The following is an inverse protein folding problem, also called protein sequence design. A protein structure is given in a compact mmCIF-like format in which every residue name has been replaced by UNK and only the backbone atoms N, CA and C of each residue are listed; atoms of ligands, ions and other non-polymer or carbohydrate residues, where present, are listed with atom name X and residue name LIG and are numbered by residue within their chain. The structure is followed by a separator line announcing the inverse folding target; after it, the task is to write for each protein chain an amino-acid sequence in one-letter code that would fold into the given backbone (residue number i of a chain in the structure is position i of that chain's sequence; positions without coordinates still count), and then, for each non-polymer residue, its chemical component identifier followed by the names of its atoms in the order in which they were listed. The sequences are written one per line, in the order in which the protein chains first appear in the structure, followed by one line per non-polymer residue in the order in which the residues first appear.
data_IF_929460667385
#
_entry.id   IF_929460667385
#
_cell.length_a   1.000
_cell.length_b   1.000
_cell.length_c   1.000
_cell.angle_alpha   90.00
_cell.angle_beta   90.00
_cell.angle_gamma   90.00
#
_symmetry.space_group_name_H-M   'P 1'
#
loop_
_entity.id
_entity.type
_entity.pdbx_description
1 polymer ?
#
# COMPACT_ATOMS: atom_id res chain seq x y z
N UNK A 1 -8.19 -10.50 -17.49
CA UNK A 1 -7.90 -11.22 -16.00
C UNK A 1 -6.62 -9.93 -15.76
N UNK A 2 -6.27 -9.22 -14.59
CA UNK A 2 -5.40 -8.84 -14.11
C UNK A 2 -5.00 -8.33 -12.63
N UNK A 3 -5.25 -9.27 -11.75
CA UNK A 3 -5.48 -9.63 -10.63
C UNK A 3 -4.07 -10.40 -10.18
N UNK A 4 -3.41 -10.62 -9.26
CA UNK A 4 -2.34 -10.84 -8.69
C UNK A 4 -3.52 -11.97 -7.31
N UNK A 5 -3.57 -13.23 -7.49
CA UNK A 5 -3.96 -14.13 -6.42
C UNK A 5 -2.94 -14.75 -5.62
N UNK A 6 -3.38 -14.89 -4.20
CA UNK A 6 -2.22 -15.25 -3.56
C UNK A 6 -3.23 -16.52 -2.83
N UNK A 7 -2.49 -17.68 -2.89
CA UNK A 7 -3.54 -18.53 -2.77
C UNK A 7 -3.13 -19.31 -0.86
N UNK A 8 -3.97 -19.39 -0.03
CA UNK A 8 -3.61 -20.77 0.60
C UNK A 8 -4.64 -21.59 0.93
N UNK A 9 -4.05 -22.99 1.24
CA UNK A 9 -4.77 -24.41 1.00
C UNK A 9 -4.23 -25.35 0.83
N UNK A 10 -4.44 -26.43 0.37
CA UNK A 10 -4.80 -27.40 -0.26
C UNK A 10 -4.09 -27.02 -2.09
N UNK A 11 -2.94 -27.94 -2.42
CA UNK A 11 -2.83 -27.94 -3.59
C UNK A 11 -3.79 -28.58 -4.80
N UNK A 12 -4.46 -29.32 -4.80
CA UNK A 12 -5.33 -29.99 -5.11
C UNK A 12 -6.54 -29.41 -4.79
N UNK A 13 -7.24 -28.90 -3.97
CA UNK A 13 -8.14 -27.59 -3.86
C UNK A 13 -7.92 -26.55 -5.25
N UNK A 14 -6.74 -25.93 -4.93
CA UNK A 14 -6.55 -25.07 -5.90
C UNK A 14 -6.58 -25.40 -7.31
N UNK A 15 -5.99 -26.38 -7.63
CA UNK A 15 -6.18 -26.85 -9.06
C UNK A 15 -7.23 -27.11 -9.78
N UNK A 16 -8.32 -27.57 -8.69
CA UNK A 16 -9.90 -28.13 -8.75
C UNK A 16 -10.45 -26.56 -8.81
N UNK A 17 -9.99 -25.39 -8.37
CA UNK A 17 -10.29 -23.95 -8.66
C UNK A 17 -9.71 -22.89 -9.59
N UNK A 18 -8.70 -23.36 -10.35
CA UNK A 18 -7.69 -22.84 -10.93
C UNK A 18 -8.47 -22.52 -12.17
N UNK A 19 -9.56 -23.12 -12.78
CA UNK A 19 -10.07 -22.32 -14.19
C UNK A 19 -10.53 -20.58 -13.55
N UNK A 20 -11.45 -21.31 -12.74
CA UNK A 20 -12.26 -19.87 -12.13
C UNK A 20 -11.54 -19.13 -11.54
N UNK A 21 -10.52 -19.44 -10.73
CA UNK A 21 -9.57 -18.17 -10.63
C UNK A 21 -8.82 -17.75 -11.65
N UNK A 22 -8.41 -18.12 -13.01
CA UNK A 22 -7.80 -17.79 -14.11
C UNK A 22 -8.62 -16.81 -15.08
N UNK A 23 -9.96 -16.72 -14.42
CA UNK A 23 -10.65 -15.62 -15.24
C UNK A 23 -10.67 -14.41 -15.04
N UNK A 24 -10.15 -14.50 -13.69
CA UNK A 24 -9.87 -13.18 -13.33
C UNK A 24 -8.32 -12.68 -12.85
N UNK A 25 -7.52 -14.13 -12.47
CA UNK A 25 -6.08 -13.26 -12.30
C UNK A 25 -5.47 -13.80 -13.35
N UNK A 26 -4.66 -12.87 -13.37
CA UNK A 26 -3.06 -12.79 -14.21
C UNK A 26 -2.19 -13.51 -13.80
N UNK A 27 -1.90 -13.50 -12.31
CA UNK A 27 -1.22 -14.15 -11.63
C UNK A 27 -1.62 -15.50 -10.69
N UNK A 28 -1.66 -16.87 -10.43
CA UNK A 28 -2.36 -17.57 -9.16
C UNK A 28 -0.56 -17.99 -8.60
N UNK A 29 -0.96 -18.00 -7.28
CA UNK A 29 0.85 -17.97 -6.57
C UNK A 29 0.02 -18.94 -5.60
N UNK A 30 0.55 -19.97 -5.68
CA UNK A 30 0.00 -21.15 -4.30
C UNK A 30 1.53 -20.84 -3.24
N UNK A 31 1.01 -20.43 -1.83
CA UNK A 31 1.95 -19.77 -0.88
C UNK A 31 2.25 -20.41 -0.09
N UNK A 32 0.91 -21.83 0.42
CA UNK A 32 1.04 -22.86 1.19
C UNK A 32 -0.45 -23.06 1.60
N UNK A 33 -0.27 -24.01 3.33
CA UNK A 33 -1.53 -24.29 3.21
C UNK A 33 -2.69 -23.44 3.31
N UNK A 34 -3.85 -23.69 4.04
CA UNK A 34 -4.88 -22.41 4.73
C UNK A 34 -3.98 -21.52 5.44
N UNK A 35 -4.59 -20.07 5.61
CA UNK A 35 -3.77 -18.81 6.33
C UNK A 35 -2.34 -18.42 5.61
N UNK A 36 -1.64 -19.15 4.34
CA UNK A 36 -0.55 -18.74 3.71
C UNK A 36 -1.21 -17.50 3.19
N UNK A 37 -1.92 -17.43 2.29
CA UNK A 37 -2.59 -16.55 1.68
C UNK A 37 -3.00 -15.17 2.44
N UNK A 38 -3.67 -15.33 3.31
CA UNK A 38 -3.93 -14.00 4.46
C UNK A 38 -2.42 -13.88 4.48
N UNK A 39 -1.87 -14.25 5.07
CA UNK A 39 -0.42 -13.69 5.38
C UNK A 39 0.71 -13.18 4.38
N UNK A 40 0.47 -13.39 3.16
CA UNK A 40 1.38 -13.44 2.40
C UNK A 40 0.49 -11.60 2.02
N UNK A 41 -0.57 -11.47 2.14
CA UNK A 41 -1.01 -10.19 1.94
C UNK A 41 -1.23 -9.16 2.43
N UNK A 42 -1.06 -9.69 4.28
CA UNK A 42 -0.57 -8.95 5.14
C UNK A 42 0.70 -8.45 4.90
N UNK A 43 1.78 -9.22 4.51
CA UNK A 43 3.37 -9.03 3.73
C UNK A 43 3.19 -7.72 2.96
N UNK A 44 2.27 -7.62 1.82
CA UNK A 44 2.26 -6.87 0.66
C UNK A 44 1.78 -5.80 1.55
N UNK A 45 0.47 -5.57 2.15
CA UNK A 45 -0.29 -4.50 3.27
C UNK A 45 1.11 -3.54 3.50
N UNK A 46 1.90 -4.51 4.42
CA UNK A 46 3.25 -3.63 5.28
C UNK A 46 3.95 -2.77 4.37
N UNK A 47 4.54 -3.98 3.16
CA UNK A 47 5.23 -2.93 2.56
C UNK A 47 4.74 -1.65 1.29
N UNK A 48 3.06 -2.21 1.37
CA UNK A 48 2.57 -1.00 0.59
C UNK A 48 2.39 0.72 1.09
N UNK A 49 2.52 0.25 2.82
CA UNK A 49 2.07 0.95 3.45
C UNK A 49 3.04 1.86 4.03
N UNK A 50 4.42 1.29 3.93
CA UNK A 50 6.14 2.01 4.25
C UNK A 50 6.41 2.72 2.68
N UNK A 51 6.27 2.45 1.75
CA UNK A 51 6.44 2.85 0.34
C UNK A 51 5.82 3.59 0.77
N UNK A 52 4.51 3.57 0.64
CA UNK A 52 3.32 4.85 0.69
C UNK A 52 3.73 6.38 1.36
N UNK A 53 4.14 5.79 2.87
CA UNK A 53 4.65 6.61 3.74
C UNK A 53 6.20 7.27 3.44
N UNK A 54 7.09 6.61 2.85
CA UNK A 54 8.20 6.91 2.56
C UNK A 54 8.49 8.07 1.37
N UNK A 55 7.38 8.10 0.22
CA UNK A 55 6.80 8.68 -0.63
C UNK A 55 7.03 9.83 -0.65
N UNK A 56 5.54 10.01 0.44
CA UNK A 56 4.43 10.93 0.80
C UNK A 56 5.27 11.88 1.92
N UNK A 57 6.40 11.76 2.52
CA UNK A 57 6.65 12.37 3.16
C UNK A 57 8.19 13.20 2.60
N UNK A 58 8.81 12.13 1.63
CA UNK A 58 10.18 12.57 0.77
C UNK A 58 9.70 13.60 0.01
N UNK A 59 8.06 13.24 -0.90
CA UNK A 59 8.05 14.36 -1.90
C UNK A 59 7.23 16.15 -0.69
N UNK A 60 6.63 16.06 0.17
CA UNK A 60 6.60 16.78 1.09
C UNK A 60 7.73 17.35 1.41
N UNK A 61 9.00 16.82 1.49
CA UNK A 61 10.18 17.43 2.09
C UNK A 61 10.93 17.88 0.51
N UNK A 62 10.59 17.56 -0.10
CA UNK A 62 11.32 18.31 -1.59
C UNK A 62 10.42 19.76 -1.79
N UNK A 63 9.03 19.43 -1.40
CA UNK A 63 8.25 20.78 -1.57
C UNK A 63 8.58 21.86 -0.37
N UNK A 64 9.26 21.45 1.25
CA UNK A 64 9.24 22.43 1.96
C UNK A 64 10.39 23.24 1.85
N UNK A 65 11.59 22.02 0.89
CA UNK A 65 12.89 22.82 0.14
C UNK A 65 12.84 23.66 -0.75
N UNK A 66 10.80 24.25 -1.29
CA UNK A 66 11.47 24.85 -2.72
C UNK A 66 11.96 24.26 -4.01
N UNK A 67 11.98 23.21 -3.73
CA UNK A 67 12.29 22.25 -5.05
C UNK A 67 11.72 22.38 -6.57
N UNK A 68 11.81 22.34 -7.33
CA UNK A 68 11.14 21.86 -8.95
C UNK A 68 10.45 20.43 -8.96
N UNK A 69 9.51 20.14 -8.19
CA UNK A 69 8.92 19.02 -8.00
C UNK A 69 8.90 17.93 -9.24
N UNK A 70 8.37 18.43 -10.56
CA UNK A 70 8.42 17.99 -11.55
C UNK A 70 9.80 17.54 -12.02
N UNK A 71 10.53 18.32 -12.07
CA UNK A 71 12.06 17.87 -12.29
C UNK A 71 12.79 17.20 -10.63
N UNK A 72 12.20 16.62 -9.81
CA UNK A 72 12.52 16.21 -8.37
C UNK A 72 11.40 14.71 -8.94
N UNK A 73 10.52 15.00 -9.61
CA UNK A 73 10.12 13.29 -9.80
C UNK A 73 10.80 12.56 -10.78
N UNK A 74 10.66 13.27 -12.08
CA UNK A 74 12.28 13.17 -12.91
C UNK A 74 13.23 12.04 -12.42
N UNK A 75 14.06 13.34 -11.81
CA UNK A 75 14.89 12.91 -10.92
C UNK A 75 15.12 11.70 -10.34
N UNK A 76 14.46 11.18 -9.43
CA UNK A 76 14.17 10.35 -8.52
C UNK A 76 13.44 8.88 -8.89
N UNK A 77 12.26 9.08 -9.99
CA UNK A 77 11.43 7.72 -10.60
C UNK A 77 12.29 7.11 -11.18
N UNK A 78 13.69 7.61 -11.76
CA UNK A 78 14.55 6.52 -12.61
C UNK A 78 15.68 5.64 -11.46
N UNK A 79 16.17 6.48 -10.26
CA UNK A 79 16.84 5.44 -9.43
C UNK A 79 16.47 4.46 -9.03
N UNK A 80 17.21 4.13 -7.62
CA UNK A 80 17.14 3.33 -6.35
C UNK A 80 15.38 3.70 -5.58
N UNK A 81 15.24 4.71 -5.59
CA UNK A 81 13.66 5.27 -4.99
C UNK A 81 12.87 5.32 -5.80
N UNK A 82 13.14 5.03 -7.10
CA UNK A 82 11.87 4.42 -7.98
C UNK A 82 10.86 3.38 -7.81
N UNK A 83 9.80 3.77 -7.65
CA UNK A 83 8.54 2.58 -7.63
C UNK A 83 7.28 2.68 -8.15
N UNK A 84 6.40 1.58 -8.35
CA UNK A 84 4.61 1.55 -8.45
C UNK A 84 4.35 3.06 -8.40
N UNK A 85 4.64 3.28 -6.77
CA UNK A 85 3.52 4.25 -6.37
C UNK A 85 4.32 5.89 -6.89
N UNK A 86 4.84 6.17 -6.39
CA UNK A 86 5.85 7.25 -7.34
C UNK A 86 5.45 7.67 -8.78
N UNK A 87 5.56 6.80 -10.19
CA UNK A 87 5.02 6.48 -11.35
C UNK A 87 3.65 6.79 -11.28
N UNK A 88 2.74 6.41 -10.48
CA UNK A 88 1.51 6.20 -10.79
C UNK A 88 0.61 7.65 -9.88
N UNK A 89 1.16 7.92 -8.98
CA UNK A 89 0.61 8.65 -7.65
C UNK A 89 1.37 9.83 -7.78
N UNK A 90 2.87 10.31 -7.98
CA UNK A 90 3.63 11.44 -7.88
C UNK A 90 2.82 12.50 -8.20
N UNK A 91 2.56 12.72 -9.57
CA UNK A 91 2.07 13.88 -10.68
C UNK A 91 0.51 14.38 -9.81
N UNK A 92 -0.35 13.06 -9.35
CA UNK A 92 -1.50 13.39 -8.82
C UNK A 92 -1.60 14.22 -7.65
N UNK A 93 -0.77 13.09 -6.41
CA UNK A 93 -0.12 13.81 -5.23
C UNK A 93 0.34 15.64 -5.73
N UNK A 94 1.06 16.02 -6.74
CA UNK A 94 1.28 17.31 -6.63
C UNK A 94 0.59 18.37 -7.29
N UNK A 95 -0.53 17.71 -7.80
CA UNK A 95 -1.81 18.59 -8.30
C UNK A 95 -2.82 18.41 -7.41
N UNK A 96 -2.87 18.20 -5.82
CA UNK A 96 -3.69 17.76 -5.00
C UNK A 96 -5.06 16.90 -5.72
N UNK A 97 -5.06 15.98 -6.31
CA UNK A 97 -5.72 15.77 -6.66
C UNK A 97 -6.07 13.52 -6.58
N UNK A 98 -6.53 12.73 -5.63
CA UNK A 98 -6.88 11.36 -4.92
C UNK A 98 -7.57 11.30 -5.45
N UNK A 99 -8.00 10.54 -6.34
CA UNK A 99 -9.26 9.24 -7.55
C UNK A 99 -8.48 8.23 -6.86
N UNK A 100 -9.64 7.38 -6.34
CA UNK A 100 -8.92 6.51 -5.82
C UNK A 100 -8.79 5.50 -6.95
N UNK A 101 -7.62 4.88 -6.40
CA UNK A 101 -7.00 3.28 -7.24
C UNK A 101 -7.46 2.00 -5.16
N UNK A 102 -6.55 2.80 -4.57
CA UNK A 102 -6.86 2.02 -3.05
C UNK A 102 -6.92 3.03 -1.87
N UNK A 103 -8.38 3.28 -1.38
CA UNK A 103 -9.41 3.85 -0.83
C UNK A 103 -8.31 3.42 0.30
N UNK A 104 -8.16 4.69 0.99
CA UNK A 104 -7.52 5.15 2.73
C UNK A 104 -8.03 4.08 3.33
N UNK A 105 -9.23 4.25 3.74
CA UNK A 105 -9.97 3.96 4.69
C UNK A 105 -10.09 1.87 4.66
N UNK A 106 -9.97 1.33 3.21
CA UNK A 106 -9.01 -0.25 2.96
C UNK A 106 -7.97 -0.35 3.50
N UNK A 107 -7.23 0.45 3.31
CA UNK A 107 -5.82 0.29 3.39
C UNK A 107 -5.79 0.08 5.22
N UNK A 108 -5.99 1.61 5.93
CA UNK A 108 -6.06 1.60 7.04
C UNK A 108 -7.00 -0.16 7.74
N UNK A 109 -8.03 -0.51 7.44
CA UNK A 109 -8.58 -1.81 7.74
C UNK A 109 -7.32 -3.02 7.45
N UNK A 110 -6.69 -3.14 6.63
CA UNK A 110 -5.86 -3.98 6.28
C UNK A 110 -4.67 -3.76 6.78
N UNK A 111 -4.41 -2.43 7.21
CA UNK A 111 -2.85 -2.07 8.69
C UNK A 111 -3.45 -3.10 10.05
N UNK A 112 -4.83 -2.32 10.51
CA UNK A 112 -5.38 -3.16 11.13
C UNK A 112 -5.22 -4.51 11.56
N UNK A 113 -5.43 -5.32 10.74
CA UNK A 113 -5.44 -6.80 10.54
C UNK A 113 -4.03 -6.93 10.70
N UNK A 114 -2.93 -6.34 9.99
CA UNK A 114 -1.89 -6.77 9.89
C UNK A 114 -0.66 -6.72 11.43
N UNK A 115 -1.16 -5.19 12.27
CA UNK A 115 -0.68 -4.99 13.56
C UNK A 115 -1.54 -6.06 14.82
N UNK A 116 -2.59 -6.23 14.60
CA UNK A 116 -3.13 -7.24 15.13
C UNK A 116 -2.63 -8.91 14.86
N UNK A 117 -1.90 -9.33 13.74
CA UNK A 117 -1.63 -10.13 13.69
C UNK A 117 0.24 -10.36 14.23
N UNK A 118 0.89 -8.63 14.03
CA UNK A 118 2.27 -9.06 14.85
C UNK A 118 2.10 -8.63 16.36
N UNK A 119 0.84 -8.22 17.15
CA UNK A 119 0.99 -8.46 18.45
C UNK A 119 0.54 -9.98 18.83
N UNK A 120 0.45 -10.84 18.15
CA UNK A 120 0.91 -12.52 18.01
C UNK A 120 2.03 -12.83 18.30
N UNK A 121 2.53 -12.67 17.68
CA UNK A 121 4.32 -12.41 17.92
C UNK A 121 5.11 -11.88 18.56
N UNK A 122 5.67 -12.59 19.71
CA UNK A 122 6.53 -11.91 20.52
C UNK A 122 7.76 -11.80 20.24
N UNK A 123 7.92 -9.98 20.82
CA UNK A 123 9.02 -9.22 20.07
C UNK A 123 9.11 -8.72 19.00
N UNK A 124 8.02 -9.17 17.61
CA UNK A 124 7.58 -8.26 16.26
C UNK A 124 6.87 -7.16 16.71
N UNK A 125 7.88 -5.90 15.95
CA UNK A 125 6.80 -4.94 16.06
C UNK A 125 6.91 -4.40 14.59
N UNK A 126 5.90 -3.48 14.25
CA UNK A 126 5.66 -3.49 12.63
C UNK A 126 5.55 -1.62 12.80
N UNK A 127 6.39 -1.04 13.60
CA UNK A 127 6.99 0.66 13.91
C UNK A 127 6.50 1.61 12.55
N UNK A 128 6.64 1.44 11.69
CA UNK A 128 6.21 1.79 10.33
C UNK A 128 4.62 1.48 9.82
N UNK A 129 4.23 0.52 9.90
CA UNK A 129 2.97 0.67 9.79
C UNK A 129 2.05 1.49 11.29
N UNK A 130 2.14 1.35 12.05
CA UNK A 130 1.63 1.85 13.33
C UNK A 130 1.64 3.45 12.89
N UNK A 131 2.40 4.03 12.38
CA UNK A 131 2.74 5.51 12.26
C UNK A 131 2.03 5.61 11.09
N UNK A 132 1.60 4.91 9.90
CA UNK A 132 1.03 4.97 8.68
C UNK A 132 -0.52 5.10 9.05
N UNK A 133 -0.93 3.40 10.01
CA UNK A 133 -2.02 3.58 10.39
C UNK A 133 -2.71 5.08 11.41
N UNK A 134 -1.97 5.49 12.09
CA UNK A 134 -2.31 6.55 12.74
C UNK A 134 -2.58 7.68 12.11
N UNK A 135 -1.60 8.04 11.05
CA UNK A 135 -1.73 8.87 10.14
C UNK A 135 -3.06 9.11 9.03
N UNK A 136 -3.18 7.60 8.91
CA UNK A 136 -4.34 7.56 8.16
C UNK A 136 -5.56 7.59 8.78
N UNK A 137 -5.74 7.32 10.35
CA UNK A 137 -7.09 7.51 11.21
C UNK A 137 -7.39 8.94 11.37
N UNK A 138 -6.35 9.91 11.11
CA UNK A 138 -6.30 11.77 11.12
C UNK A 138 -6.92 11.85 10.09
N UNK A 139 -6.40 11.27 8.83
CA UNK A 139 -7.49 11.92 7.26
C UNK A 139 -8.79 11.71 7.06
N UNK A 140 -9.26 10.09 7.79
CA UNK A 140 -10.60 9.38 7.94
C UNK A 140 -11.54 10.48 8.83
N UNK A 141 -10.47 10.59 9.89
CA UNK A 141 -11.69 11.43 10.74
C UNK A 141 -11.91 13.14 10.04
N UNK A 142 -10.90 13.37 9.06
CA UNK A 142 -10.82 14.72 8.35
C UNK A 142 -11.60 14.56 7.04
N UNK A 143 -12.49 13.09 6.97
CA UNK A 143 -13.38 13.00 5.98
C UNK A 143 -12.66 12.31 4.76
N UNK A 144 -11.39 12.36 4.84
CA UNK A 144 -10.22 11.69 3.20
C UNK A 144 -10.88 10.01 3.16
N UNK A 145 -10.96 9.34 4.04
CA UNK A 145 -11.29 7.79 3.62
C UNK A 145 -11.47 6.91 3.06
N UNK A 146 -12.38 8.07 1.80
CA UNK A 146 -12.82 7.68 0.53
C UNK A 146 -11.50 7.71 -0.60
N UNK A 147 -10.66 8.52 -0.60
CA UNK A 147 -10.07 8.99 -1.59
C UNK A 147 -8.73 7.88 -1.55
N UNK A 148 -8.05 7.74 -2.36
CA UNK A 148 -6.85 7.18 -2.42
C UNK A 148 -5.43 7.46 -1.57
N UNK A 149 -4.80 6.19 -0.93
CA UNK A 149 -3.80 6.46 0.14
C UNK A 149 -2.72 7.32 -0.08
N UNK A 150 -2.75 7.54 -1.36
CA UNK A 150 -1.80 8.86 -1.65
C UNK A 150 -2.21 10.06 -1.21
N UNK A 151 -3.41 10.41 -0.81
CA UNK A 151 -3.68 11.46 0.40
C UNK A 151 -3.67 11.85 1.68
N UNK A 152 -2.46 10.59 1.63
CA UNK A 152 -1.48 11.01 3.02
C UNK A 152 -0.43 12.15 3.11
N UNK A 153 -0.42 12.42 1.12
CA UNK A 153 0.28 13.48 1.24
C UNK A 153 0.27 15.08 1.74
N UNK A 154 -1.13 14.69 2.23
CA UNK A 154 -2.35 16.50 2.50
C UNK A 154 -1.61 16.09 3.95
N UNK A 155 -1.11 15.55 4.95
CA UNK A 155 -0.74 15.51 6.36
C UNK A 155 0.50 15.67 5.70
N UNK A 156 1.37 14.81 5.65
CA UNK A 156 2.99 15.06 5.64
C UNK A 156 3.64 16.87 5.07
N UNK A 157 2.34 17.53 4.04
CA UNK A 157 3.00 18.60 3.65
C UNK A 157 2.47 20.15 4.66
N UNK A 158 3.34 20.66 5.13
CA UNK A 158 3.21 21.86 6.31
C UNK A 158 2.52 23.07 5.82
#
# INVERSE_FOLDING_TARGET
ATLSIMVGGEESTLDNARDVLSAIGKKIIHIGPTGSGQACKAVNQVICAGINEAVTEGLAFGDALDLNMERLLEAISVGAAGNWFMDHRGKTMLSGTYAPGFKLKLHLKDLDICLDMADKLPGFDLTLTDVTARDYEKLVKMGHGEEDISCLFRLKKA
#
